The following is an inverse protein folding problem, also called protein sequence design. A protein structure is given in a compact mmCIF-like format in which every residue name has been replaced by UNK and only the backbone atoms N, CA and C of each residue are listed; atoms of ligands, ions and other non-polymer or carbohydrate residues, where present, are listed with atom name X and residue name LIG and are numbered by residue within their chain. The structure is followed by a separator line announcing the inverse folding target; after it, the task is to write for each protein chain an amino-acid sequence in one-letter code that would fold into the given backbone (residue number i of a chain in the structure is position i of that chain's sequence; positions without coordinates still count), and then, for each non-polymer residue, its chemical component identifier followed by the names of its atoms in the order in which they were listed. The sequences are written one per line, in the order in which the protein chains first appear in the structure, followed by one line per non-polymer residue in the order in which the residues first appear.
data_IF_630942441005
#
_entry.id   IF_630942441005
#
_cell.length_a   1.000
_cell.length_b   1.000
_cell.length_c   1.000
_cell.angle_alpha   90.00
_cell.angle_beta   90.00
_cell.angle_gamma   90.00
#
_symmetry.space_group_name_H-M   'P 1'
#
loop_
_entity.id
_entity.type
_entity.pdbx_description
1 polymer ?
#
# COMPACT_ATOMS: atom_id res chain seq x y z
N UNK A 1 -70.92 31.87 -8.21
CA UNK A 1 -69.66 31.37 -8.12
C UNK A 1 -68.67 31.09 -8.87
N UNK A 2 -67.68 31.85 -8.21
CA UNK A 2 -65.92 31.58 -8.63
C UNK A 2 -65.58 31.54 -9.76
N UNK A 3 -64.19 32.11 -9.95
CA UNK A 3 -62.92 31.70 -10.60
C UNK A 3 -62.29 32.74 -11.71
N UNK A 4 -61.98 33.76 -11.39
CA UNK A 4 -60.31 34.41 -12.42
C UNK A 4 -59.29 34.57 -11.82
N UNK A 5 -59.06 33.66 -12.46
CA UNK A 5 -56.94 33.42 -12.50
C UNK A 5 -56.43 34.74 -12.36
N UNK A 6 -55.57 34.44 -11.09
CA UNK A 6 -54.62 36.09 -11.20
C UNK A 6 -53.17 35.01 -10.93
N UNK A 7 -52.56 35.18 -12.10
CA UNK A 7 -50.98 35.36 -12.29
C UNK A 7 -50.39 36.29 -11.08
N UNK A 8 -49.88 35.89 -10.37
CA UNK A 8 -48.46 36.44 -9.73
C UNK A 8 -47.42 36.47 -10.21
N UNK A 9 -47.06 37.63 -10.51
CA UNK A 9 -45.76 38.16 -11.30
C UNK A 9 -44.46 38.13 -9.92
N UNK A 10 -43.74 37.08 -9.94
CA UNK A 10 -42.18 37.25 -8.85
C UNK A 10 -41.48 37.97 -9.06
N UNK A 11 -41.35 39.25 -8.22
CA UNK A 11 -40.17 39.85 -8.26
C UNK A 11 -39.05 38.97 -7.87
N UNK A 12 -38.00 38.66 -8.53
CA UNK A 12 -36.79 38.22 -8.26
C UNK A 12 -35.71 39.23 -8.33
N UNK A 13 -35.41 39.81 -6.45
CA UNK A 13 -34.19 40.46 -5.59
C UNK A 13 -32.80 40.09 -6.44
N UNK A 14 -32.29 40.39 -7.21
CA UNK A 14 -30.49 40.77 -7.35
C UNK A 14 -29.96 40.93 -5.97
N UNK A 15 -28.79 39.99 -5.44
CA UNK A 15 -27.97 40.47 -4.37
C UNK A 15 -27.00 41.15 -4.80
N UNK A 16 -26.64 42.23 -4.40
CA UNK A 16 -25.56 43.13 -4.42
C UNK A 16 -24.19 42.59 -4.08
N UNK A 17 -23.24 42.72 -5.59
CA UNK A 17 -21.88 42.12 -5.56
C UNK A 17 -21.05 43.18 -4.46
N UNK A 18 -20.17 42.74 -3.49
CA UNK A 18 -19.60 43.06 -2.80
C UNK A 18 -18.14 42.69 -3.38
N UNK A 19 -17.59 44.16 -3.43
CA UNK A 19 -16.11 43.46 -4.61
C UNK A 19 -15.42 43.33 -3.01
N UNK A 20 -14.68 41.94 -2.65
CA UNK A 20 -13.73 41.92 -1.50
C UNK A 20 -12.37 42.11 -1.96
N UNK A 21 -11.61 43.45 -2.10
CA UNK A 21 -10.20 43.55 -2.42
C UNK A 21 -9.27 42.74 -1.72
N UNK A 22 -8.81 41.30 -2.50
CA UNK A 22 -7.04 40.86 -1.59
C UNK A 22 -6.36 41.86 -1.92
N UNK A 23 -5.30 42.26 -1.17
CA UNK A 23 -4.41 42.63 -1.76
C UNK A 23 -3.17 41.68 -2.23
N UNK A 24 -2.69 41.44 -2.95
CA UNK A 24 -1.30 40.84 -3.80
C UNK A 24 -0.27 41.36 -2.84
N UNK A 25 0.59 40.78 -1.80
CA UNK A 25 1.53 40.79 -1.53
C UNK A 25 2.54 39.98 -2.59
N UNK A 26 3.44 40.89 -3.55
CA UNK A 26 4.37 40.48 -4.57
C UNK A 26 5.85 40.20 -3.66
N UNK A 27 5.85 38.94 -3.13
CA UNK A 27 7.67 39.26 -2.29
C UNK A 27 7.95 38.62 -3.43
N UNK A 28 9.07 39.55 -3.88
CA UNK A 28 10.63 39.77 -4.81
C UNK A 28 11.37 38.61 -4.38
N UNK A 29 11.87 37.82 -4.89
CA UNK A 29 12.69 36.30 -4.33
C UNK A 29 14.11 37.05 -5.11
N UNK A 30 14.94 38.01 -4.08
CA UNK A 30 15.83 38.35 -4.54
C UNK A 30 17.34 37.12 -4.40
N UNK A 31 17.45 37.39 -5.47
CA UNK A 31 18.84 35.60 -5.75
C UNK A 31 20.00 36.29 -5.36
N UNK A 32 20.32 36.32 -4.26
CA UNK A 32 22.06 36.43 -3.94
C UNK A 32 22.51 35.18 -3.74
N UNK A 33 23.41 34.17 -4.41
CA UNK A 33 24.56 33.75 -3.67
C UNK A 33 25.31 34.17 -2.74
N UNK A 34 25.51 33.40 -1.52
CA UNK A 34 26.94 33.25 -0.47
C UNK A 34 26.59 32.28 0.60
N UNK A 35 27.69 31.58 0.40
CA UNK A 35 28.01 30.28 1.70
C UNK A 35 29.67 30.71 2.51
N UNK A 36 30.14 30.24 3.28
CA UNK A 36 29.63 29.39 3.93
C UNK A 36 30.03 31.00 5.65
N UNK A 37 29.52 29.71 6.91
CA UNK A 37 29.78 30.00 8.23
C UNK A 37 29.84 30.88 8.92
N UNK A 38 28.83 31.29 10.14
CA UNK A 38 28.83 31.82 11.19
C UNK A 38 28.15 31.37 12.46
N UNK A 39 28.43 30.53 13.33
CA UNK A 39 27.56 30.01 14.44
C UNK A 39 27.23 31.10 15.35
N UNK A 40 25.99 31.78 15.62
CA UNK A 40 25.30 32.15 16.53
C UNK A 40 23.96 31.82 17.10
N UNK A 41 24.42 31.09 18.45
CA UNK A 41 23.76 30.53 19.18
C UNK A 41 22.81 30.98 19.67
N UNK A 42 21.82 31.78 19.90
CA UNK A 42 20.91 32.00 20.65
C UNK A 42 19.31 30.91 21.41
N UNK A 43 19.64 30.55 22.74
CA UNK A 43 18.87 29.82 23.04
C UNK A 43 17.78 30.15 23.75
N UNK A 44 16.79 30.14 23.14
CA UNK A 44 15.42 29.75 23.21
C UNK A 44 14.00 30.37 22.38
N UNK A 45 12.89 29.64 21.80
CA UNK A 45 12.50 29.30 20.87
C UNK A 45 12.39 28.88 19.92
N UNK A 46 12.28 27.64 19.80
CA UNK A 46 12.58 26.65 18.88
C UNK A 46 10.92 26.54 18.10
N UNK A 47 10.98 27.79 17.72
CA UNK A 47 9.87 27.00 16.54
C UNK A 47 9.70 26.04 15.91
N UNK A 48 9.07 25.28 16.13
CA UNK A 48 8.99 23.45 15.40
C UNK A 48 8.08 23.40 14.37
N UNK A 49 9.07 23.46 13.49
CA UNK A 49 7.72 23.66 12.12
C UNK A 49 6.76 22.27 11.79
N UNK A 50 5.39 22.61 11.64
CA UNK A 50 4.46 21.37 11.89
C UNK A 50 4.59 20.11 11.12
N UNK A 51 5.98 19.99 10.34
CA UNK A 51 5.99 19.31 9.49
C UNK A 51 7.43 19.36 9.18
N UNK A 52 8.25 18.02 10.08
CA UNK A 52 9.65 17.98 9.49
C UNK A 52 9.98 17.37 8.38
N UNK A 53 10.74 17.76 7.26
CA UNK A 53 11.08 16.67 6.41
C UNK A 53 11.21 15.45 6.88
N UNK A 54 10.63 14.41 6.22
CA UNK A 54 11.03 13.40 6.01
C UNK A 54 12.75 12.53 5.69
N UNK A 55 13.33 12.05 6.55
CA UNK A 55 14.83 12.34 6.07
C UNK A 55 15.15 11.62 4.63
N UNK A 56 15.82 11.83 3.47
CA UNK A 56 15.80 11.46 2.08
C UNK A 56 16.71 9.95 2.37
N UNK A 57 16.70 9.38 3.57
CA UNK A 57 16.32 7.96 3.39
C UNK A 57 15.56 7.18 3.66
N UNK A 58 14.41 7.65 3.89
CA UNK A 58 13.20 7.66 5.08
C UNK A 58 12.17 7.15 3.84
N UNK A 59 12.19 7.41 2.79
CA UNK A 59 10.95 7.77 1.94
C UNK A 59 11.79 7.39 0.43
N UNK A 60 11.06 6.85 -0.83
CA UNK A 60 11.36 6.97 -1.90
C UNK A 60 11.07 8.19 -2.53
N UNK A 61 11.97 8.21 -3.47
CA UNK A 61 11.85 10.00 -4.23
C UNK A 61 11.91 9.79 -5.23
N UNK A 62 11.98 10.80 -6.39
CA UNK A 62 12.35 10.79 -7.82
C UNK A 62 13.19 10.43 -8.26
N UNK A 63 13.10 8.66 -9.15
CA UNK A 63 14.13 8.16 -9.88
C UNK A 63 14.25 6.61 -8.90
N UNK A 64 13.74 6.90 -7.67
CA UNK A 64 14.04 5.69 -6.62
C UNK A 64 12.93 4.55 -7.48
N UNK A 65 13.39 3.29 -7.18
CA UNK A 65 12.53 1.50 -7.36
C UNK A 65 13.19 1.03 -6.51
N UNK A 66 11.81 1.11 -5.63
CA UNK A 66 11.70 0.74 -4.67
C UNK A 66 10.69 -0.52 -3.90
N UNK A 67 10.84 -1.88 -3.49
CA UNK A 67 10.46 -2.92 -3.69
C UNK A 67 9.86 -3.14 -1.91
N UNK A 68 8.90 -3.54 -1.27
CA UNK A 68 8.65 -4.08 0.00
C UNK A 68 7.87 -5.03 -0.49
N UNK A 69 8.29 -6.55 0.27
CA UNK A 69 7.20 -7.72 -0.04
C UNK A 69 6.18 -7.54 1.59
N UNK A 70 5.23 -8.07 0.89
CA UNK A 70 3.69 -7.61 2.07
C UNK A 70 3.61 -9.33 2.64
N UNK A 71 3.16 -9.43 3.32
CA UNK A 71 2.13 -10.39 4.04
C UNK A 71 1.03 -10.32 4.96
N UNK A 72 -0.32 -10.90 4.58
CA UNK A 72 -1.23 -10.63 5.57
C UNK A 72 -1.88 -11.52 6.16
N UNK A 73 -2.32 -11.89 7.40
CA UNK A 73 -2.87 -12.95 8.69
C UNK A 73 -4.35 -12.67 9.13
N UNK A 74 -5.12 -13.49 8.58
CA UNK A 74 -6.21 -12.70 9.69
C UNK A 74 -6.37 -14.63 10.67
N UNK A 75 -6.44 -14.09 11.65
CA UNK A 75 -6.41 -15.32 12.69
C UNK A 75 -5.05 -15.88 12.44
N UNK A 76 -5.09 -17.19 12.31
CA UNK A 76 -4.01 -18.15 11.66
C UNK A 76 -3.78 -18.67 10.58
N UNK A 77 -4.94 -17.68 9.51
CA UNK A 77 -4.96 -18.25 8.04
C UNK A 77 -3.71 -16.73 7.15
N UNK A 78 -2.86 -16.98 6.33
CA UNK A 78 -2.54 -16.07 5.46
C UNK A 78 -3.70 -15.59 4.18
N UNK A 79 -3.65 -14.58 3.90
CA UNK A 79 -4.88 -14.15 3.06
C UNK A 79 -4.25 -14.30 1.84
N UNK A 80 -4.80 -14.15 0.24
CA UNK A 80 -4.32 -13.98 -0.38
C UNK A 80 -3.61 -12.62 -1.04
N UNK A 81 -2.77 -12.49 -1.66
CA UNK A 81 -2.10 -11.45 -1.94
C UNK A 81 -3.20 -10.25 -2.36
N UNK A 82 -2.81 -9.19 -2.54
CA UNK A 82 -3.90 -7.93 -2.70
C UNK A 82 -3.44 -7.97 -4.19
N UNK A 83 -5.00 -8.24 -5.01
CA UNK A 83 -5.01 -7.87 -6.66
C UNK A 83 -4.25 -6.82 -7.07
N UNK A 84 -3.91 -6.89 -8.15
CA UNK A 84 -3.19 -5.96 -8.88
C UNK A 84 -3.47 -4.79 -9.40
N UNK A 85 -3.25 -3.67 -9.13
CA UNK A 85 -3.75 -2.46 -9.05
C UNK A 85 -2.87 -1.36 -9.56
N UNK A 86 -2.77 0.12 -9.96
CA UNK A 86 -1.80 1.26 -10.02
C UNK A 86 -2.51 2.32 -9.07
N UNK A 87 -1.86 2.71 -8.35
CA UNK A 87 -2.18 4.10 -7.54
C UNK A 87 -1.57 5.13 -8.49
N UNK A 88 -2.53 6.55 -7.74
CA UNK A 88 -1.80 7.63 -8.62
C UNK A 88 -1.01 7.96 -8.80
N UNK A 89 0.12 7.61 -8.06
CA UNK A 89 1.74 8.12 -7.70
C UNK A 89 2.66 7.16 -7.59
N UNK A 90 2.01 6.30 -8.73
CA UNK A 90 2.93 4.88 -9.23
C UNK A 90 3.45 3.94 -8.08
N UNK A 91 3.04 3.96 -6.49
CA UNK A 91 2.73 2.88 -5.89
C UNK A 91 1.61 1.79 -6.35
N UNK A 92 2.06 0.90 -6.41
CA UNK A 92 0.80 -0.45 -6.87
C UNK A 92 1.45 -1.91 -6.47
N UNK A 93 0.92 -2.79 -6.63
CA UNK A 93 1.18 -3.95 -7.26
C UNK A 93 1.14 -4.76 -8.21
N UNK A 94 1.35 -6.04 -8.19
CA UNK A 94 1.08 -6.83 -9.66
C UNK A 94 0.47 -8.38 -8.91
N UNK A 95 -0.14 -7.89 -7.81
CA UNK A 95 -0.72 -9.22 -6.95
C UNK A 95 0.04 -10.64 -7.38
N UNK A 96 1.78 -9.83 -7.05
CA UNK A 96 2.63 -10.77 -6.50
C UNK A 96 3.12 -10.86 -4.91
N UNK A 97 2.68 -10.29 -4.15
CA UNK A 97 2.73 -9.82 -2.42
C UNK A 97 4.05 -8.56 -2.37
N UNK A 98 4.44 -8.05 -3.39
CA UNK A 98 5.47 -6.88 -3.38
C UNK A 98 4.56 -5.59 -3.33
N UNK A 99 5.11 -4.75 -2.33
CA UNK A 99 5.08 -3.26 -3.03
C UNK A 99 5.78 -2.35 -3.93
N UNK A 100 5.69 -1.99 -4.65
CA UNK A 100 6.49 -1.22 -5.83
C UNK A 100 6.38 0.17 -5.73
N UNK A 101 7.48 0.98 -5.38
CA UNK A 101 7.22 2.38 -5.20
C UNK A 101 8.44 2.73 -6.39
N UNK A 102 7.69 3.83 -6.97
CA UNK A 102 9.14 4.58 -7.80
C UNK A 102 8.16 5.83 -8.66
N UNK A 103 8.35 6.85 -7.84
CA UNK A 103 7.99 8.15 -7.78
C UNK A 103 8.26 8.65 -8.86
N UNK A 104 7.37 9.62 -9.87
CA UNK A 104 8.00 10.08 -10.98
C UNK A 104 7.41 11.34 -11.12
N UNK A 105 6.61 12.20 -9.71
CA UNK A 105 6.38 13.47 -9.67
C UNK A 105 6.37 13.31 -8.18
N UNK A 106 6.90 14.85 -7.59
CA UNK A 106 7.17 15.09 -5.77
C UNK A 106 5.70 14.82 -5.29
N UNK A 107 4.44 14.68 -5.76
CA UNK A 107 3.29 14.19 -4.74
C UNK A 107 3.44 12.74 -4.41
N UNK A 108 4.12 11.76 -5.13
CA UNK A 108 4.39 10.25 -5.38
C UNK A 108 5.38 9.90 -3.83
N UNK A 109 6.36 10.72 -3.43
CA UNK A 109 6.98 11.13 -2.57
C UNK A 109 6.95 10.70 -0.98
N UNK A 110 7.16 10.41 -0.18
CA UNK A 110 7.12 10.31 1.32
C UNK A 110 5.70 9.93 1.95
N UNK A 111 4.70 10.48 2.18
CA UNK A 111 4.07 9.94 2.95
C UNK A 111 2.34 9.31 2.28
N UNK A 112 2.96 10.19 0.47
CA UNK A 112 2.06 9.32 -0.21
C UNK A 112 2.61 7.94 -0.76
N UNK A 113 3.51 7.33 -0.27
CA UNK A 113 3.87 6.01 -0.66
C UNK A 113 3.79 5.49 1.10
N UNK A 114 3.05 5.63 1.96
CA UNK A 114 3.03 5.38 2.80
C UNK A 114 2.16 3.82 3.13
N UNK A 115 1.81 2.70 4.06
CA UNK A 115 1.13 1.63 3.67
C UNK A 115 -0.28 2.33 3.70
N UNK A 116 -0.75 3.08 4.53
CA UNK A 116 -2.35 3.46 5.14
C UNK A 116 -2.62 4.05 3.03
N UNK A 117 -1.44 4.94 2.44
CA UNK A 117 -2.10 4.90 1.26
C UNK A 117 -2.03 4.31 0.06
N UNK A 118 -0.89 3.26 0.12
CA UNK A 118 -1.06 1.64 -0.81
C UNK A 118 -2.32 1.19 -0.50
N UNK A 119 -3.36 0.39 0.75
CA UNK A 119 -4.18 0.28 0.55
C UNK A 119 -5.82 1.01 0.38
N UNK A 120 -5.46 2.75 0.59
CA UNK A 120 -6.44 3.48 -0.22
C UNK A 120 -6.52 3.71 -1.66
N UNK A 121 -5.31 3.44 -2.35
CA UNK A 121 -5.53 3.02 -3.88
C UNK A 121 -5.75 1.91 -4.14
N UNK A 122 -5.58 0.88 -3.50
CA UNK A 122 -6.44 -0.58 -3.92
C UNK A 122 -7.72 -0.91 -3.11
N UNK A 123 -8.71 0.40 -3.12
CA UNK A 123 -9.83 0.50 -2.65
C UNK A 123 -9.99 -0.36 -1.12
N UNK A 124 -9.26 -0.59 -0.05
CA UNK A 124 -8.95 -0.95 1.41
C UNK A 124 -8.46 0.13 2.05
N UNK A 125 -8.56 -0.36 3.21
CA UNK A 125 -8.45 1.00 4.31
C UNK A 125 -7.19 -0.03 5.32
N UNK A 126 -6.54 0.57 5.73
CA UNK A 126 -5.47 0.52 6.76
C UNK A 126 -5.19 1.76 7.76
N UNK A 127 -5.82 1.75 9.25
CA UNK A 127 -5.80 2.36 10.29
C UNK A 127 -4.93 1.68 11.04
N UNK A 128 -4.22 2.04 12.56
CA UNK A 128 -3.73 1.53 12.99
C UNK A 128 -4.63 0.70 14.16
N UNK A 129 -6.00 0.18 13.84
CA UNK A 129 -6.98 -0.39 14.21
C UNK A 129 -8.14 -1.08 13.81
N UNK A 130 -7.89 -0.35 12.40
CA UNK A 130 -8.65 -1.11 11.27
C UNK A 130 -7.96 -1.59 9.63
N UNK A 131 -8.12 -2.84 9.76
CA UNK A 131 -7.71 -3.22 8.07
C UNK A 131 -9.14 -4.12 7.43
N UNK A 132 -9.05 -3.33 6.26
CA UNK A 132 -9.99 -3.95 4.72
C UNK A 132 -8.71 -3.94 4.06
N UNK A 133 -8.95 -5.59 3.45
CA UNK A 133 -7.83 -5.94 2.51
C UNK A 133 -8.04 -5.02 1.13
N UNK A 134 -7.54 -4.30 -0.04
CA UNK A 134 -8.17 -4.51 -1.40
C UNK A 134 -8.84 -5.46 -1.60
N UNK A 135 -9.74 -5.54 -2.96
CA UNK A 135 -10.34 -6.43 -3.18
C UNK A 135 -10.96 -7.32 -2.35
N UNK A 136 -10.85 -7.47 -0.98
CA UNK A 136 -12.29 -7.95 -0.09
C UNK A 136 -12.85 -7.12 0.44
N UNK A 137 -14.43 -7.32 1.05
CA UNK A 137 -15.78 -6.64 1.27
C UNK A 137 -15.63 -6.58 3.01
N UNK A 138 -14.85 -7.33 3.49
CA UNK A 138 -14.45 -7.38 5.08
C UNK A 138 -13.86 -6.04 5.49
N UNK A 139 -14.19 -6.11 6.65
CA UNK A 139 -13.37 -4.74 7.20
C UNK A 139 -13.38 -5.64 8.86
N UNK A 140 -12.08 -5.32 9.26
CA UNK A 140 -11.59 -5.94 10.79
C UNK A 140 -11.40 -5.01 11.74
N UNK A 141 -11.76 -4.48 12.71
CA UNK A 141 -11.41 -3.60 14.04
C UNK A 141 -10.94 -4.41 15.30
N UNK A 142 -10.53 -3.80 15.84
CA UNK A 142 -9.81 -3.72 17.37
C UNK A 142 -10.30 -4.22 18.11
N UNK A 143 -10.44 -5.64 19.13
CA UNK A 143 -11.79 -6.03 19.84
C UNK A 143 -12.71 -7.19 19.21
N UNK A 144 -12.68 -6.70 17.68
CA UNK A 144 -13.27 -8.06 16.74
C UNK A 144 -12.73 -9.88 17.65
N UNK A 145 -14.29 -10.52 18.06
CA UNK A 145 -13.77 -11.70 17.80
C UNK A 145 -13.50 -12.70 16.83
N UNK A 146 -11.86 -13.33 17.22
CA UNK A 146 -11.41 -14.16 16.53
C UNK A 146 -11.06 -15.94 16.84
N UNK A 147 -11.81 -16.81 16.69
CA UNK A 147 -11.38 -18.03 17.19
C UNK A 147 -12.08 -17.59 18.92
N UNK A 148 -12.55 -16.93 19.19
CA UNK A 148 -13.15 -16.53 20.83
C UNK A 148 -12.41 -15.90 21.56
N UNK A 149 -11.64 -15.28 20.64
CA UNK A 149 -10.42 -14.03 21.44
C UNK A 149 -10.58 -12.69 20.64
N UNK A 150 -10.62 -11.37 21.39
CA UNK A 150 -10.29 -10.74 20.81
C UNK A 150 -8.98 -10.07 20.14
N UNK A 151 -9.32 -9.64 19.31
CA UNK A 151 -7.65 -10.06 18.23
C UNK A 151 -7.58 -8.37 18.01
N UNK A 152 -6.07 -7.80 18.04
CA UNK A 152 -5.70 -6.61 17.63
C UNK A 152 -4.97 -6.80 16.07
N UNK A 153 -4.89 -5.19 15.86
CA UNK A 153 -4.36 -5.53 14.41
C UNK A 153 -2.64 -4.81 14.61
N UNK A 154 -2.03 -5.36 13.72
CA UNK A 154 -0.26 -5.46 14.19
C UNK A 154 -0.10 -4.97 12.88
N UNK A 155 0.87 -3.97 12.76
CA UNK A 155 1.66 -3.65 11.33
C UNK A 155 3.21 -4.22 11.69
N UNK A 156 3.73 -5.13 11.29
CA UNK A 156 4.82 -5.47 11.81
C UNK A 156 6.43 -5.24 10.27
N UNK A 157 7.58 -4.24 11.05
CA UNK A 157 8.44 -4.35 10.10
C UNK A 157 9.46 -5.53 10.30
N UNK A 158 9.89 -5.41 9.60
CA UNK A 158 11.52 -6.30 9.56
C UNK A 158 12.57 -5.68 8.45
N UNK A 159 13.55 -6.49 8.10
CA UNK A 159 14.42 -6.14 6.98
C UNK A 159 14.39 -7.69 6.78
N UNK A 160 13.82 -7.44 5.11
CA UNK A 160 13.62 -9.12 4.41
C UNK A 160 15.27 -9.69 4.45
N UNK A 161 16.52 -9.05 4.25
CA UNK A 161 17.80 -9.11 4.35
C UNK A 161 18.18 -9.19 2.62
N UNK A 162 17.72 -9.49 2.19
CA UNK A 162 17.21 -9.50 0.18
C UNK A 162 16.94 -8.69 -0.73
N UNK A 163 17.41 -7.69 -1.13
CA UNK A 163 17.23 -6.73 -1.56
C UNK A 163 16.42 -7.35 -3.14
N UNK A 164 15.10 -7.21 -2.81
CA UNK A 164 14.13 -7.78 -4.07
C UNK A 164 13.91 -7.27 -5.42
N UNK A 165 15.80 -7.15 -6.15
CA UNK A 165 15.88 -7.19 -7.64
C UNK A 165 15.99 -8.58 -8.27
N UNK A 166 15.30 -8.57 -9.35
CA UNK A 166 15.50 -9.99 -10.14
C UNK A 166 15.51 -11.41 -9.97
N UNK A 167 16.16 -11.85 -9.40
CA UNK A 167 15.79 -13.58 -9.26
C UNK A 167 15.44 -13.24 -7.70
N UNK A 168 15.43 -12.78 -6.76
CA UNK A 168 15.72 -12.33 -5.61
C UNK A 168 14.08 -12.42 -4.92
N UNK A 169 13.31 -11.72 -5.95
CA UNK A 169 11.95 -11.37 -5.50
C UNK A 169 11.10 -12.55 -4.87
N UNK A 170 11.27 -13.84 -5.33
CA UNK A 170 10.52 -15.29 -4.56
C UNK A 170 10.96 -15.38 -3.10
N UNK A 171 12.49 -15.17 -3.06
CA UNK A 171 12.99 -15.47 -2.05
C UNK A 171 13.02 -14.25 -1.10
N UNK A 172 12.77 -13.37 -1.14
CA UNK A 172 12.27 -12.15 -0.24
C UNK A 172 10.84 -12.64 0.17
N UNK A 173 9.59 -12.60 -0.38
CA UNK A 173 8.38 -13.26 0.25
C UNK A 173 8.84 -14.36 0.58
N UNK A 174 9.57 -15.41 0.44
CA UNK A 174 9.72 -16.31 1.63
C UNK A 174 10.06 -16.15 2.62
N UNK A 175 11.10 -15.27 2.33
CA UNK A 175 12.35 -14.80 3.59
C UNK A 175 10.65 -13.91 5.00
N UNK A 176 10.18 -12.97 4.02
CA UNK A 176 8.98 -12.44 4.92
C UNK A 176 8.06 -13.54 5.57
N UNK A 177 7.66 -14.78 4.68
CA UNK A 177 6.96 -15.74 5.57
C UNK A 177 7.87 -16.50 6.63
N UNK A 178 9.08 -16.41 6.71
CA UNK A 178 9.72 -17.32 7.08
C UNK A 178 10.19 -16.96 8.65
N UNK A 179 9.94 -15.72 8.50
CA UNK A 179 10.69 -14.80 9.68
C UNK A 179 9.67 -14.96 10.98
N UNK A 180 10.34 -15.26 11.84
CA UNK A 180 9.80 -15.24 13.27
C UNK A 180 9.04 -13.89 13.63
N UNK A 181 7.61 -13.49 14.03
CA UNK A 181 7.02 -12.56 14.44
C UNK A 181 7.92 -11.71 15.58
N UNK A 182 8.93 -12.29 16.25
CA UNK A 182 10.04 -10.99 17.54
C UNK A 182 11.15 -10.46 16.60
N UNK A 183 11.30 -11.00 15.28
CA UNK A 183 12.21 -10.22 14.70
C UNK A 183 11.92 -8.90 13.53
N UNK A 184 10.63 -8.76 14.07
CA UNK A 184 9.63 -7.73 13.52
C UNK A 184 9.64 -6.98 14.61
N UNK A 185 10.07 -5.29 14.13
CA UNK A 185 8.98 -4.10 14.93
C UNK A 185 8.09 -3.88 14.98
N UNK A 186 7.38 -3.30 15.64
CA UNK A 186 5.87 -3.17 15.01
C UNK A 186 5.60 -1.40 14.63
N UNK A 187 5.34 -0.87 13.56
CA UNK A 187 5.29 0.24 12.75
C UNK A 187 3.69 0.19 12.84
N UNK A 188 3.54 1.94 12.47
CA UNK A 188 1.54 2.62 12.61
C UNK A 188 1.46 2.49 10.87
N UNK A 189 0.06 2.87 10.75
CA UNK A 189 -0.48 2.79 9.21
C UNK A 189 0.24 3.59 8.35
N UNK A 190 1.15 4.78 8.88
CA UNK A 190 1.83 5.75 8.09
C UNK A 190 3.35 5.28 7.87
N UNK A 191 3.52 4.01 8.17
CA UNK A 191 5.04 4.08 7.98
C UNK A 191 5.42 3.87 6.50
N UNK A 192 6.14 4.03 6.11
CA UNK A 192 6.91 3.84 4.30
C UNK A 192 7.76 3.40 4.25
N UNK A 193 7.46 2.20 3.83
CA UNK A 193 8.34 1.02 3.51
C UNK A 193 9.72 1.46 2.55
N UNK A 194 10.43 0.69 3.28
CA UNK A 194 12.02 1.23 2.73
C UNK A 194 11.96 0.12 1.37
N UNK A 195 13.04 -0.43 0.50
CA UNK A 195 13.50 -1.30 -0.22
C UNK A 195 13.55 -2.17 0.74
N UNK A 196 13.71 -3.19 0.00
CA UNK A 196 13.87 -4.46 0.52
C UNK A 196 12.92 -4.69 2.51
N UNK A 197 12.43 -3.63 2.49
CA UNK A 197 11.70 -3.86 3.86
C UNK A 197 10.77 -5.06 3.73
N UNK A 198 10.58 -6.33 4.80
CA UNK A 198 9.68 -7.05 5.33
C UNK A 198 8.17 -6.50 5.81
N UNK A 199 6.99 -6.33 5.05
CA UNK A 199 6.14 -6.06 5.93
C UNK A 199 4.85 -6.99 6.60
N UNK A 200 4.26 -7.15 7.68
CA UNK A 200 3.57 -8.20 8.13
C UNK A 200 2.54 -7.67 8.28
N UNK A 201 1.01 -7.90 8.88
CA UNK A 201 -0.32 -7.19 8.77
C UNK A 201 -0.95 -8.46 9.42
N UNK A 202 -1.15 -8.10 11.13
CA UNK A 202 -1.80 -9.33 11.48
C UNK A 202 -3.49 -8.76 12.31
N UNK A 203 -3.77 -9.69 11.90
CA UNK A 203 -5.06 -9.44 12.78
C UNK A 203 -5.42 -10.81 13.53
N UNK A 204 -5.46 -10.85 14.60
CA UNK A 204 -5.49 -11.95 15.39
C UNK A 204 -5.36 -11.83 16.65
N UNK A 205 -5.51 -12.65 17.69
CA UNK A 205 -5.09 -12.32 19.22
C UNK A 205 -3.80 -12.22 19.31
N UNK A 206 -4.09 -11.81 20.40
CA UNK A 206 -2.12 -11.13 20.70
C UNK A 206 -1.07 -12.02 20.89
N UNK A 207 -1.62 -13.35 21.03
CA UNK A 207 -1.04 -14.91 21.52
C UNK A 207 -0.70 -15.53 20.28
N UNK A 208 -1.56 -15.29 19.26
CA UNK A 208 -1.86 -16.01 18.04
C UNK A 208 -0.22 -15.31 17.56
N UNK A 209 -0.03 -16.90 16.98
CA UNK A 209 1.21 -17.15 16.01
C UNK A 209 0.52 -17.77 14.75
N UNK A 210 0.80 -16.82 14.00
CA UNK A 210 0.02 -17.39 12.39
C UNK A 210 1.13 -18.21 12.20
N UNK A 211 0.40 -19.46 11.88
CA UNK A 211 1.01 -20.75 11.40
C UNK A 211 1.02 -20.18 9.07
N UNK A 212 2.75 -20.14 9.15
CA UNK A 212 3.34 -20.00 7.52
C UNK A 212 2.74 -21.64 7.16
N UNK A 213 1.62 -21.77 6.77
CA UNK A 213 1.57 -23.17 5.85
C UNK A 213 2.34 -23.19 4.39
N UNK A 214 3.04 -24.08 4.38
CA UNK A 214 4.05 -23.74 2.99
C UNK A 214 2.51 -23.49 1.69
N UNK A 215 2.57 -23.06 0.59
CA UNK A 215 1.60 -22.65 -0.49
C UNK A 215 2.70 -23.41 -1.60
N UNK A 216 3.04 -24.86 -1.47
CA UNK A 216 3.24 -25.84 -1.97
C UNK A 216 2.72 -26.55 -2.05
N UNK A 217 1.38 -27.23 -3.14
CA UNK A 217 1.55 -27.98 -3.73
C UNK A 217 2.68 -28.67 -4.55
N UNK A 218 2.68 -29.64 -3.13
CA UNK A 218 3.85 -30.79 -3.66
C UNK A 218 3.59 -31.52 -4.80
N UNK A 219 3.57 -31.36 -5.88
CA UNK A 219 2.91 -32.54 -7.11
C UNK A 219 4.56 -33.32 -6.66
N UNK A 220 4.22 -34.65 -6.31
CA UNK A 220 4.63 -35.49 -6.59
C UNK A 220 5.60 -35.79 -7.07
N UNK A 221 6.86 -36.35 -6.75
CA UNK A 221 7.56 -36.28 -8.61
C UNK A 221 6.75 -37.76 -9.57
N UNK A 222 6.40 -38.59 -9.08
CA UNK A 222 5.23 -39.46 -9.48
C UNK A 222 4.19 -38.74 -10.41
N UNK A 223 3.65 -37.72 -10.33
CA UNK A 223 2.65 -36.62 -11.09
C UNK A 223 3.20 -35.75 -11.73
N UNK A 224 4.53 -35.07 -11.20
CA UNK A 224 5.35 -33.94 -12.25
C UNK A 224 6.16 -35.17 -13.56
N UNK A 225 5.67 -36.47 -14.02
CA UNK A 225 5.78 -37.01 -15.47
C UNK A 225 5.35 -36.86 -16.23
N UNK A 226 4.92 -35.73 -16.60
CA UNK A 226 4.25 -35.90 -18.68
C UNK A 226 4.80 -36.14 -19.00
N UNK A 227 4.83 -37.31 -19.87
CA UNK A 227 5.57 -38.31 -20.97
C UNK A 227 4.95 -37.06 -22.27
N UNK A 228 5.72 -36.09 -22.68
CA UNK A 228 5.69 -35.51 -24.22
C UNK A 228 6.31 -37.04 -24.67
N UNK A 229 5.47 -37.15 -25.49
CA UNK A 229 4.99 -38.40 -26.93
C UNK A 229 5.50 -37.62 -27.80
N UNK A 230 6.47 -37.21 -28.26
CA UNK A 230 7.04 -36.45 -29.54
C UNK A 230 6.98 -37.53 -30.47
N UNK A 231 5.94 -37.21 -31.26
CA UNK A 231 5.89 -38.27 -32.63
C UNK A 231 6.71 -37.23 -33.74
N UNK A 232 7.97 -37.81 -33.82
CA UNK A 232 8.76 -37.49 -34.88
C UNK A 232 8.16 -37.94 -36.73
N UNK A 233 7.20 -38.02 -36.59
CA UNK A 233 6.81 -38.08 -38.20
C UNK A 233 5.82 -37.03 -38.48
N UNK A 234 6.61 -36.17 -39.65
CA UNK A 234 6.39 -35.22 -40.14
C UNK A 234 5.10 -35.15 -40.72
N UNK A 235 4.14 -35.02 -40.44
CA UNK A 235 3.17 -34.36 -41.06
C UNK A 235 2.15 -33.68 -40.17
N UNK A 236 1.59 -32.51 -40.29
CA UNK A 236 0.47 -31.68 -39.70
C UNK A 236 -0.44 -32.00 -38.24
N UNK A 237 -0.19 -30.68 -37.77
CA UNK A 237 -1.02 -30.38 -36.69
C UNK A 237 -1.29 -30.84 -35.51
N UNK A 238 -1.17 -29.86 -34.26
CA UNK A 238 -1.58 -30.31 -33.07
C UNK A 238 -3.07 -29.44 -33.00
N UNK A 239 -4.06 -30.69 -32.64
CA UNK A 239 -5.12 -30.29 -32.05
C UNK A 239 -4.79 -29.98 -30.11
N UNK A 240 -5.77 -29.00 -30.09
CA UNK A 240 -6.04 -28.73 -28.40
C UNK A 240 -7.29 -29.47 -27.78
N UNK A 241 -6.43 -30.42 -26.98
CA UNK A 241 -7.81 -31.17 -26.25
C UNK A 241 -7.77 -30.08 -24.78
N UNK A 242 -8.90 -29.58 -25.02
CA UNK A 242 -9.51 -28.70 -23.41
C UNK A 242 -9.72 -29.93 -22.47
N UNK A 243 -9.14 -29.69 -21.14
CA UNK A 243 -9.81 -30.46 -20.28
C UNK A 243 -10.49 -29.74 -19.16
N UNK A 244 -11.78 -29.70 -19.04
CA UNK A 244 -12.94 -29.23 -18.88
C UNK A 244 -13.02 -30.86 -17.80
N UNK A 245 -13.62 -30.74 -16.76
CA UNK A 245 -14.31 -31.58 -15.72
C UNK A 245 -14.63 -31.26 -14.73
N UNK A 246 -15.96 -30.87 -14.68
CA UNK A 246 -16.75 -30.58 -13.52
C UNK A 246 -16.81 -32.38 -12.69
N UNK A 247 -16.77 -32.29 -11.82
CA UNK A 247 -17.93 -33.49 -10.78
C UNK A 247 -17.05 -32.93 -9.33
#
# INVERSE_FOLDING_TARGET
MDSLTLRRLVLVAMPALVAVSVAAAFVLADSSSDNPATSSHRPGVQTIPAVMPIPEGNRPLIGDHWHAPYVIFIGNTRQPNIPSFTGPQETHTHGDGVIHMHPFIPAGEGQSASLRKFFEYGGGKLTDDELKIPGQKETHRDGEQIDGKAAELRILRADSGIHPLGAGFARAIQSCDAKDESTFERVDSRYIPKDGDCIRIVFAAPDAKPEIKPDRTVIPPEEATGTIEMDVTGDATPSFFSCFHQR
#
